data_IF_066906932749
#
_entry.id   IF_066906932749
#
_cell.length_a   1.000
_cell.length_b   1.000
_cell.length_c   1.000
_cell.angle_alpha   90.00
_cell.angle_beta   90.00
_cell.angle_gamma   90.00
#
_symmetry.space_group_name_H-M   'P 1'
#
loop_
_entity.id
_entity.type
_entity.pdbx_description
1 polymer ?
#
# COMPACT_ATOMS: atom_id res chain seq x y z
N UNK A 1 -16.31 -10.94 3.36
CA UNK A 1 -17.08 -10.32 2.09
C UNK A 1 -16.26 -8.63 2.39
N UNK A 2 -15.31 -7.79 3.56
CA UNK A 2 -14.78 -6.82 3.24
C UNK A 2 -13.63 -6.83 2.61
N UNK A 3 -12.97 -8.36 2.52
CA UNK A 3 -11.61 -8.20 1.81
C UNK A 3 -11.69 -8.44 0.04
N UNK A 4 -12.89 -8.23 -0.36
CA UNK A 4 -12.78 -8.34 -1.76
C UNK A 4 -13.23 -6.68 -1.59
N UNK A 5 -13.73 -6.20 -1.14
CA UNK A 5 -13.50 -4.73 -1.42
C UNK A 5 -12.36 -4.29 -1.44
N UNK A 6 -12.02 -4.48 -0.21
CA UNK A 6 -10.49 -4.11 0.61
C UNK A 6 -9.54 -3.97 -0.66
N UNK A 7 -9.60 -5.39 -1.14
CA UNK A 7 -8.60 -5.47 -2.89
C UNK A 7 -9.35 -5.16 -3.21
N UNK A 8 -10.10 -4.66 -3.90
CA UNK A 8 -11.17 -4.21 -4.84
C UNK A 8 -10.46 -2.44 -4.91
N UNK A 9 -10.10 -2.52 -4.03
CA UNK A 9 -9.77 -0.55 -3.16
C UNK A 9 -8.64 -0.33 -3.51
N UNK A 10 -7.49 -1.28 -3.00
CA UNK A 10 -6.14 -1.08 -3.35
C UNK A 10 -5.83 -1.81 -4.84
N UNK A 11 -6.64 -2.51 -5.27
CA UNK A 11 -6.51 -2.59 -7.55
C UNK A 11 -6.70 -0.99 -7.81
N UNK A 12 -7.68 -0.27 -7.73
CA UNK A 12 -7.95 1.25 -7.68
C UNK A 12 -6.55 1.13 -7.62
N UNK A 13 -6.08 1.87 -6.09
CA UNK A 13 -5.15 2.48 -5.88
C UNK A 13 -4.01 2.57 -7.36
N UNK A 14 -3.53 1.22 -7.22
CA UNK A 14 -2.84 1.13 -7.88
C UNK A 14 -2.51 1.25 -9.54
N UNK A 15 -4.28 1.48 -9.68
CA UNK A 15 -4.54 2.12 -11.17
C UNK A 15 -4.46 3.44 -11.10
N UNK A 16 -4.65 4.38 -10.28
CA UNK A 16 -4.75 5.44 -10.08
C UNK A 16 -3.70 6.17 -9.90
N UNK A 17 -2.11 5.45 -8.98
CA UNK A 17 -1.04 5.76 -9.53
C UNK A 17 -0.45 5.64 -10.97
N UNK A 18 -0.46 4.43 -11.53
CA UNK A 18 0.16 4.37 -12.44
C UNK A 18 -0.90 5.20 -13.90
N UNK A 19 -2.07 5.87 -13.10
CA UNK A 19 -2.37 6.74 -14.79
C UNK A 19 -1.79 8.12 -14.49
N UNK A 20 -1.84 8.12 -12.89
CA UNK A 20 -1.24 9.86 -12.92
C UNK A 20 -0.02 9.94 -12.92
N UNK A 21 1.28 8.68 -12.94
CA UNK A 21 2.70 9.14 -13.44
C UNK A 21 2.89 7.37 -13.95
N UNK A 22 3.23 6.75 -14.56
CA UNK A 22 3.96 5.65 -14.85
C UNK A 22 5.07 5.44 -14.42
N UNK A 23 6.24 6.32 -14.16
CA UNK A 23 6.96 5.82 -12.97
C UNK A 23 7.20 5.54 -11.52
N UNK A 24 6.23 6.81 -10.95
CA UNK A 24 5.20 6.73 -10.18
C UNK A 24 4.75 5.23 -9.31
N UNK A 25 3.54 5.10 -10.45
CA UNK A 25 2.62 3.90 -10.78
C UNK A 25 3.84 2.59 -10.21
N UNK A 26 4.77 1.82 -11.31
CA UNK A 26 5.58 1.10 -11.38
C UNK A 26 6.70 0.88 -9.77
N UNK A 27 7.00 2.50 -9.42
CA UNK A 27 7.56 2.45 -8.02
C UNK A 27 6.56 2.01 -6.57
N UNK A 28 5.41 2.46 -7.09
CA UNK A 28 4.84 1.97 -6.17
C UNK A 28 3.80 0.27 -6.11
N UNK A 29 3.96 0.00 -7.13
CA UNK A 29 3.20 -1.35 -7.45
C UNK A 29 3.96 -2.35 -6.59
N UNK A 30 5.05 -2.40 -5.92
CA UNK A 30 5.46 -3.59 -5.03
C UNK A 30 4.61 -2.99 -3.54
N UNK A 31 4.14 -1.97 -3.57
CA UNK A 31 3.58 -1.70 -2.35
C UNK A 31 1.74 -2.34 -2.48
N UNK A 32 1.27 -1.75 -3.29
CA UNK A 32 0.05 -2.23 -4.00
C UNK A 32 -0.20 -3.88 -3.83
N UNK A 33 0.69 -4.58 -4.62
CA UNK A 33 0.85 -5.79 -4.60
C UNK A 33 0.67 -6.72 -3.53
N UNK A 34 1.65 -6.47 -2.75
CA UNK A 34 1.75 -6.75 -1.35
C UNK A 34 0.73 -6.56 -0.66
N UNK A 35 0.06 -5.54 -0.64
CA UNK A 35 -1.25 -5.44 0.43
C UNK A 35 -2.60 -6.22 -0.27
N UNK A 36 -2.56 -5.57 -1.73
CA UNK A 36 -3.29 -6.82 -2.15
C UNK A 36 -3.52 -8.22 -1.92
N UNK A 37 -1.95 -8.86 -2.20
CA UNK A 37 -1.79 -10.37 -1.73
C UNK A 37 -2.06 -10.35 -0.87
N UNK A 38 -1.93 -9.66 0.83
CA UNK A 38 -2.27 -9.78 1.96
C UNK A 38 -3.87 -9.94 2.01
N UNK A 39 -4.48 -8.97 1.26
CA UNK A 39 -5.81 -9.42 1.82
C UNK A 39 -6.58 -10.37 1.04
N UNK A 40 -5.95 -10.63 -0.02
CA UNK A 40 -6.13 -12.49 -0.78
C UNK A 40 -5.63 -13.36 0.19
N UNK A 41 -5.10 -12.84 1.24
CA UNK A 41 -4.69 -14.16 2.37
C UNK A 41 -3.25 -15.17 1.54
N UNK A 42 -2.88 -14.49 0.78
CA UNK A 42 -1.75 -14.95 -0.44
C UNK A 42 -2.37 -15.68 -1.57
N UNK A 43 -3.48 -15.57 -1.65
CA UNK A 43 -4.24 -16.36 -2.95
C UNK A 43 -4.88 -17.48 -2.57
N UNK A 44 -4.75 -17.81 -0.94
CA UNK A 44 -5.39 -18.80 -0.32
C UNK A 44 -7.01 -19.11 -0.56
N UNK A 45 -7.67 -17.51 -0.71
CA UNK A 45 -8.88 -17.85 -1.01
C UNK A 45 -9.43 -18.30 -2.64
N UNK A 46 -8.78 -18.77 -3.02
CA UNK A 46 -8.57 -19.38 -4.50
C UNK A 46 -9.45 -20.72 -4.57
N UNK A 47 -8.30 -21.32 -3.06
CA UNK A 47 -8.36 -22.72 -2.81
C UNK A 47 -9.73 -23.00 -1.48
N UNK A 48 -10.59 -22.95 -1.64
CA UNK A 48 -12.15 -23.13 -0.65
C UNK A 48 -11.67 -24.68 -0.43
N UNK A 49 -11.53 -25.22 0.69
CA UNK A 49 -12.05 -26.57 1.19
C UNK A 49 -13.30 -26.71 0.91
N UNK A 50 -14.32 -26.08 1.69
CA UNK A 50 -15.51 -25.99 1.60
C UNK A 50 -16.41 -24.94 2.00
N UNK A 51 -17.67 -24.99 2.78
CA UNK A 51 -18.20 -23.96 2.60
C UNK A 51 -19.23 -24.45 3.90
N UNK A 52 -19.05 -23.80 5.19
CA UNK A 52 -19.64 -23.71 6.77
C UNK A 52 -20.42 -22.79 7.16
N UNK A 53 -20.97 -23.31 8.01
CA UNK A 53 -22.64 -21.83 8.75
C UNK A 53 -21.42 -20.87 8.62
N UNK A 54 -20.77 -20.14 9.36
CA UNK A 54 -19.36 -19.35 9.04
C UNK A 54 -18.74 -19.07 7.55
N UNK A 55 -18.95 -19.38 6.75
CA UNK A 55 -18.52 -19.10 5.12
C UNK A 55 -17.63 -19.90 4.77
N UNK A 56 -17.02 -20.13 3.54
CA UNK A 56 -15.61 -20.64 2.91
C UNK A 56 -14.07 -20.79 4.20
N UNK A 57 -14.36 -22.14 4.69
CA UNK A 57 -12.83 -22.34 4.56
C UNK A 57 -11.85 -22.62 3.91
N UNK A 58 -10.93 -22.20 4.13
CA UNK A 58 -9.71 -22.43 3.53
C UNK A 58 -8.61 -23.18 3.91
N UNK A 59 -7.36 -24.14 3.23
CA UNK A 59 -5.94 -24.25 3.81
C UNK A 59 -5.35 -23.49 4.23
N UNK A 60 -4.55 -23.68 5.63
CA UNK A 60 -3.71 -22.92 6.15
C UNK A 60 -2.49 -22.46 5.14
N UNK A 61 -1.81 -21.94 5.01
CA UNK A 61 -0.67 -21.09 4.17
C UNK A 61 0.22 -22.12 4.08
N UNK A 62 0.74 -23.01 4.85
CA UNK A 62 1.72 -23.77 5.19
C UNK A 62 1.64 -25.36 4.79
N UNK A 63 0.16 -25.68 4.35
CA UNK A 63 -0.49 -26.84 3.52
C UNK A 63 -0.71 -26.59 2.04
N UNK A 64 -0.13 -25.07 1.46
CA UNK A 64 -0.40 -25.36 0.12
C UNK A 64 1.09 -25.42 -0.66
N UNK A 65 1.54 -25.75 -1.68
CA UNK A 65 2.52 -26.45 -1.82
C UNK A 65 3.27 -25.15 -2.21
N UNK A 66 3.41 -24.21 -2.47
CA UNK A 66 3.90 -22.87 -2.63
C UNK A 66 3.68 -21.96 -1.07
N UNK A 67 3.17 -22.53 -0.43
CA UNK A 67 3.08 -22.08 1.26
C UNK A 67 4.65 -21.43 1.76
N UNK A 68 5.20 -22.78 1.61
CA UNK A 68 6.72 -22.07 2.00
C UNK A 68 7.17 -21.04 1.50
N UNK A 69 7.30 -20.84 0.65
CA UNK A 69 7.78 -20.05 -0.88
C UNK A 69 7.29 -18.44 -0.66
N UNK A 70 5.76 -18.26 0.15
CA UNK A 70 5.59 -17.19 0.15
C UNK A 70 6.23 -15.36 0.74
N UNK A 71 6.26 -15.81 1.84
CA UNK A 71 7.40 -15.37 3.03
C UNK A 71 8.98 -14.56 2.50
N UNK A 72 9.96 -15.87 1.98
CA UNK A 72 10.82 -15.96 1.44
C UNK A 72 11.07 -14.94 0.30
N UNK A 73 9.65 -14.81 -0.75
CA UNK A 73 9.46 -14.54 -1.46
C UNK A 73 8.82 -12.81 -1.37
N UNK A 74 8.37 -12.80 -0.50
CA UNK A 74 7.84 -11.50 -0.12
C UNK A 74 8.93 -10.31 0.48
N UNK A 75 10.06 -11.54 1.43
CA UNK A 75 11.32 -10.99 2.04
C UNK A 75 12.02 -10.30 0.86
N UNK A 76 12.33 -11.21 -0.69
CA UNK A 76 13.19 -10.86 -1.75
C UNK A 76 12.89 -9.72 -2.47
N UNK A 77 11.16 -9.60 -2.84
CA UNK A 77 11.00 -7.97 -3.22
C UNK A 77 11.00 -7.01 -2.44
N UNK A 78 10.70 -7.11 -1.17
CA UNK A 78 10.97 -6.14 -0.52
C UNK A 78 12.35 -5.48 -0.28
N UNK A 79 13.84 -6.55 -0.44
CA UNK A 79 14.67 -6.13 -0.21
C UNK A 79 15.04 -5.92 -1.59
N UNK A 80 14.63 -6.07 -2.81
CA UNK A 80 15.04 -5.32 -4.12
C UNK A 80 14.14 -3.90 -4.24
N UNK A 81 13.24 -3.83 -3.73
CA UNK A 81 12.46 -2.50 -3.51
C UNK A 81 13.14 -1.79 -2.41
N UNK A 82 14.11 -2.10 -1.61
CA UNK A 82 14.39 -0.67 -0.77
C UNK A 82 15.65 -0.82 -1.52
N UNK A 83 16.42 -1.70 -2.06
CA UNK A 83 17.79 -1.35 -2.56
C UNK A 83 17.15 -0.73 -3.57
N UNK A 84 16.72 -0.67 -4.40
CA UNK A 84 15.97 0.57 -5.29
C UNK A 84 15.74 2.21 -4.98
N UNK A 85 15.03 1.88 -3.81
CA UNK A 85 14.73 3.14 -2.79
C UNK A 85 16.65 3.74 -2.43
N UNK A 86 17.45 3.22 -2.09
CA UNK A 86 18.51 3.30 -2.00
C UNK A 86 19.10 4.10 -2.65
N UNK A 87 19.29 2.75 -4.06
CA UNK A 87 20.11 3.03 -5.48
C UNK A 87 19.86 4.53 -5.76
N UNK A 88 18.29 4.64 -6.05
CA UNK A 88 18.01 5.79 -6.84
C UNK A 88 17.72 6.86 -5.48
N UNK A 89 18.41 7.73 -4.46
CA UNK A 89 18.33 8.06 -3.59
C UNK A 89 17.01 8.48 -3.48
N UNK A 90 15.62 7.57 -3.72
CA UNK A 90 14.30 8.32 -3.91
C UNK A 90 13.89 8.46 -2.27
N UNK A 91 14.76 7.94 -1.40
CA UNK A 91 14.24 8.93 0.04
C UNK A 91 14.93 10.12 0.28
N UNK A 92 15.44 10.67 -0.58
CA UNK A 92 15.77 12.20 -0.29
C UNK A 92 14.47 13.18 -1.07
N UNK A 93 13.70 12.37 -1.92
CA UNK A 93 11.94 13.18 -2.55
C UNK A 93 11.19 13.65 -1.33
N UNK A 94 11.01 12.47 -0.18
CA UNK A 94 9.95 12.96 0.69
C UNK A 94 10.84 13.77 2.17
N UNK A 95 12.29 13.74 1.82
CA UNK A 95 12.97 14.66 2.80
C UNK A 95 12.78 16.10 2.79
N UNK A 96 13.12 16.21 0.75
CA UNK A 96 13.04 17.86 -0.08
C UNK A 96 11.68 18.20 0.39
N UNK A 97 10.31 17.14 0.43
CA UNK A 97 9.10 17.87 0.27
C UNK A 97 8.98 18.25 1.64
N UNK A 98 9.38 17.43 2.39
CA UNK A 98 9.56 18.06 4.18
C UNK A 98 10.04 19.29 4.38
N UNK A 99 11.35 19.51 3.72
CA UNK A 99 11.86 20.63 3.85
C UNK A 99 10.83 22.00 3.11
N UNK A 100 10.54 21.33 1.89
CA UNK A 100 9.66 22.64 1.29
C UNK A 100 7.89 22.56 1.81
N UNK A 101 8.29 22.01 2.81
CA UNK A 101 6.22 22.75 3.60
C UNK A 101 5.24 21.96 2.61
N UNK A 102 5.58 21.13 1.48
CA UNK A 102 4.54 20.69 0.72
C UNK A 102 3.84 18.79 0.96
N UNK A 103 4.97 18.39 2.30
CA UNK A 103 4.27 17.18 2.40
C UNK A 103 3.12 17.07 2.78
N UNK A 104 2.09 16.14 2.58
CA UNK A 104 0.75 15.93 3.11
C UNK A 104 0.65 15.38 4.37
N UNK A 105 1.14 16.14 5.67
CA UNK A 105 1.24 15.57 6.65
C UNK A 105 -0.34 14.94 7.17
N UNK A 106 -1.29 15.59 7.36
CA UNK A 106 -2.45 15.11 7.60
C UNK A 106 -3.19 13.89 7.16
N UNK A 107 -2.53 13.35 5.84
CA UNK A 107 -3.19 12.37 5.51
C UNK A 107 -2.08 11.32 6.16
N UNK A 108 -0.52 11.54 6.22
CA UNK A 108 0.30 10.56 6.89
C UNK A 108 -0.08 10.03 8.60
N UNK A 109 -0.44 11.80 9.05
CA UNK A 109 -0.68 10.82 10.27
C UNK A 109 -1.96 10.15 11.11
N UNK A 110 -3.13 10.23 9.74
CA UNK A 110 -4.71 9.84 9.76
C UNK A 110 -4.09 8.55 9.50
N UNK A 111 -3.32 7.98 8.39
CA UNK A 111 -2.82 6.49 8.18
C UNK A 111 -2.32 5.73 9.17
N UNK A 112 -1.58 7.00 9.57
CA UNK A 112 -0.47 5.96 11.06
C UNK A 112 -1.76 5.51 12.11
N UNK A 113 -2.23 6.64 12.34
CA UNK A 113 -3.04 6.65 13.43
C UNK A 113 -4.31 5.27 13.50
N UNK A 114 -4.50 5.20 11.62
CA UNK A 114 -5.44 4.34 11.67
C UNK A 114 -4.68 2.86 11.58
N UNK A 115 -3.49 3.07 11.31
CA UNK A 115 -2.80 1.29 10.88
C UNK A 115 -2.26 1.24 12.39
N UNK A 116 -2.08 2.30 13.84
CA UNK A 116 -2.40 1.79 15.19
C UNK A 116 -3.28 0.64 15.87
N UNK A 117 -4.33 1.73 15.77
CA UNK A 117 -6.10 1.38 15.48
C UNK A 117 -6.45 0.16 15.17
N UNK A 118 -6.02 -0.23 13.78
CA UNK A 118 -6.12 -1.74 13.21
C UNK A 118 -4.88 -2.69 14.29
N UNK A 119 -4.45 -2.57 14.09
CA UNK A 119 -2.99 -3.45 15.43
C UNK A 119 -3.90 -3.85 16.79
N UNK A 120 -4.69 -2.25 17.41
CA UNK A 120 -4.62 -2.46 19.02
C UNK A 120 -6.29 -3.35 18.36
N UNK A 121 -7.05 -3.10 17.63
CA UNK A 121 -8.35 -3.75 17.33
C UNK A 121 -7.88 -5.57 17.13
N UNK A 122 -7.05 -6.14 15.84
CA UNK A 122 -7.03 -7.09 16.43
C UNK A 122 -6.33 -7.50 17.53
N UNK A 123 -5.37 -7.48 18.26
CA UNK A 123 -5.37 -7.15 19.64
C UNK A 123 -6.04 -7.31 20.75
N UNK A 124 -7.39 -6.99 20.39
CA UNK A 124 -8.38 -7.35 21.26
C UNK A 124 -9.45 -7.55 20.98
N UNK A 125 -9.28 -8.51 19.89
CA UNK A 125 -10.24 -9.48 19.07
C UNK A 125 -11.59 -9.20 18.33
N UNK A 126 -11.29 -7.70 18.07
CA UNK A 126 -12.61 -6.52 17.75
C UNK A 126 -12.62 -6.86 16.21
N UNK A 127 -12.66 -7.83 15.82
CA UNK A 127 -12.73 -7.86 13.75
C UNK A 127 -13.10 -7.12 13.31
N UNK A 128 -14.46 -6.61 13.53
CA UNK A 128 -15.41 -5.54 12.60
C UNK A 128 -14.72 -3.97 12.67
N UNK A 129 -14.23 -3.66 13.87
CA UNK A 129 -13.12 -2.70 14.22
C UNK A 129 -12.11 -2.13 13.48
N UNK A 130 -11.32 -3.32 13.40
CA UNK A 130 -10.20 -4.19 12.45
C UNK A 130 -10.49 -3.49 10.85
N UNK A 131 -11.29 -4.38 10.37
CA UNK A 131 -11.74 -4.43 9.37
C UNK A 131 -12.34 -2.80 8.86
N UNK A 132 -13.15 -2.23 9.07
CA UNK A 132 -13.17 -0.88 9.10
C UNK A 132 -12.02 0.17 9.13
N UNK A 133 -11.21 -0.26 9.86
CA UNK A 133 -10.23 0.53 10.32
C UNK A 133 -8.86 0.38 9.17
N UNK A 134 -8.68 -0.72 8.89
CA UNK A 134 -8.01 -1.22 7.19
C UNK A 134 -8.39 -0.31 6.49
N UNK A 135 -9.83 -0.56 5.97
CA UNK A 135 -10.80 0.27 4.95
C UNK A 135 -10.26 1.49 4.65
N UNK A 136 -10.73 2.47 6.10
CA UNK A 136 -10.19 3.92 5.89
C UNK A 136 -8.57 3.84 5.85
N UNK A 137 -7.78 3.43 6.10
CA UNK A 137 -6.25 2.95 6.11
C UNK A 137 -5.91 2.94 4.80
N UNK A 138 -6.62 2.25 3.62
CA UNK A 138 -6.65 1.91 2.13
C UNK A 138 -7.01 3.40 1.36
N UNK A 139 -8.31 3.30 1.86
CA UNK A 139 -8.62 4.92 1.39
C UNK A 139 -7.67 5.91 1.29
N UNK A 140 -7.29 6.12 2.69
CA UNK A 140 -6.29 7.20 3.16
C UNK A 140 -4.85 6.62 1.98
N UNK A 141 -4.26 5.73 2.05
CA UNK A 141 -3.22 5.49 1.33
C UNK A 141 -3.44 6.01 -0.23
N UNK A 142 -4.21 5.91 -0.78
CA UNK A 142 -4.81 6.18 -2.20
C UNK A 142 -4.65 7.50 -2.25
N UNK A 143 -5.02 8.37 -1.34
CA UNK A 143 -5.23 9.52 -0.89
C UNK A 143 -3.56 9.98 -0.55
N UNK A 144 -3.09 9.82 -0.04
CA UNK A 144 -1.77 10.56 0.15
C UNK A 144 -0.75 10.15 -1.04
N UNK A 145 -0.71 9.19 -1.28
CA UNK A 145 -0.37 8.75 -2.99
C UNK A 145 -0.46 9.64 -3.76
N UNK A 146 -1.55 9.53 -4.14
CA UNK A 146 -1.79 10.26 -5.25
C UNK A 146 -1.81 12.13 -4.61
N UNK A 147 -1.41 12.56 -3.07
CA UNK A 147 -1.44 14.13 -2.69
C UNK A 147 0.04 14.26 -3.27
N UNK A 148 1.22 12.88 -2.98
CA UNK A 148 2.16 12.57 -2.78
C UNK A 148 2.55 12.80 -4.31
N UNK A 149 2.50 12.27 -5.40
CA UNK A 149 2.48 12.87 -6.92
C UNK A 149 2.21 14.26 -7.13
N UNK A 150 1.30 14.53 -6.51
CA UNK A 150 0.82 15.91 -7.37
C UNK A 150 1.81 16.96 -6.87
N UNK A 151 2.51 16.82 -5.20
CA UNK A 151 3.28 17.57 -4.81
C UNK A 151 4.78 17.44 -5.41
N UNK A 152 4.91 16.20 -5.46
CA UNK A 152 6.11 15.51 -6.55
C UNK A 152 6.21 16.62 -7.93
N UNK A 153 5.09 16.57 -8.50
CA UNK A 153 5.24 16.88 -9.81
C UNK A 153 4.50 19.07 -9.81
N UNK A 154 4.33 19.46 -8.96
CA UNK A 154 4.28 20.73 -8.48
C UNK A 154 6.00 21.49 -7.86
N UNK A 155 6.45 20.32 -7.05
CA UNK A 155 8.03 21.18 -7.51
C UNK A 155 8.88 20.92 -8.91
N UNK A 156 8.86 19.90 -9.11
CA UNK A 156 9.33 19.70 -10.97
C UNK A 156 8.67 21.30 -11.46
N UNK A 157 7.81 21.53 -11.72
CA UNK A 157 7.31 22.34 -12.67
C UNK A 157 7.74 24.03 -11.81
N UNK A 158 7.97 24.37 -10.76
CA UNK A 158 8.95 25.53 -10.06
C UNK A 158 10.28 25.41 -10.67
N UNK A 159 10.64 24.52 -10.23
CA UNK A 159 12.41 24.57 -10.43
C UNK A 159 12.24 24.91 -12.35
N UNK A 160 11.13 23.72 -13.02
CA UNK A 160 11.84 24.08 -14.73
C UNK A 160 11.19 25.83 -14.89
N UNK A 161 10.20 26.19 -13.93
CA UNK A 161 10.19 27.65 -14.38
C UNK A 161 11.37 29.03 -13.73
N UNK A 162 11.90 28.42 -12.77
CA UNK A 162 12.87 29.33 -12.18
C UNK A 162 14.12 29.43 -13.55
N UNK A 163 14.56 28.42 -14.04
CA UNK A 163 15.49 28.11 -15.08
C UNK A 163 15.37 28.84 -16.48
N UNK A 164 14.07 28.79 -16.79
CA UNK A 164 13.49 29.66 -17.60
C UNK A 164 14.01 31.24 -17.50
N UNK A 165 13.62 31.94 -16.42
CA UNK A 165 13.96 33.47 -15.81
C UNK A 165 14.79 33.52 -15.83
N UNK A 166 16.11 32.86 -16.09
CA UNK A 166 17.81 33.12 -15.80
C UNK A 166 18.34 32.95 -17.33
#
# INVERSE_FOLDING_TARGET
>A
MLEWLQAFILAVGLILCWRADKIFGLFTAPAWLILIARELSWGRVFYPLGVRADGPFFLPLNHLWYGPAVYPSLTAVVLIWVFAIIKYKLHMIPLRMIKQRVFPWNNFLLILAGTIATYLAEHNHLSVAEEMAETVVYIGLIVLALKFNRAMLSSKSEIAASLRSS
#
